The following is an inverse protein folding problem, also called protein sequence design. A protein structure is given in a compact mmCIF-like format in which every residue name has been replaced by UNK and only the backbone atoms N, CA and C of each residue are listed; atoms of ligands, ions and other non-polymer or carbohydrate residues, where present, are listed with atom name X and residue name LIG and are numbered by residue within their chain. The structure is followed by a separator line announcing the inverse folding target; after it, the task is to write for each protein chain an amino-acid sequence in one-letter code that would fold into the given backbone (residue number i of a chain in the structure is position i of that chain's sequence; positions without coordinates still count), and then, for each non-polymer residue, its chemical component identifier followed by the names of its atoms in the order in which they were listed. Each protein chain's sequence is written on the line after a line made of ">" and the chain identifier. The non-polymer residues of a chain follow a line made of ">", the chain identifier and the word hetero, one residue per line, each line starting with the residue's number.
data_IF_879729686650
#
_entry.id   IF_879729686650
#
_cell.length_a   1.000
_cell.length_b   1.000
_cell.length_c   1.000
_cell.angle_alpha   90.00
_cell.angle_beta   90.00
_cell.angle_gamma   90.00
#
_symmetry.space_group_name_H-M   'P 1'
#
loop_
_entity.id
_entity.type
_entity.pdbx_description
1 polymer ?
#
# COMPACT_ATOMS: atom_id res chain seq x y z
N UNK A 1 -1.98 12.50 11.92
CA UNK A 1 -1.88 13.93 11.70
C UNK A 1 -1.86 14.68 10.66
N UNK A 2 -2.35 13.66 9.34
CA UNK A 2 -2.58 14.11 7.85
C UNK A 2 -3.66 14.56 7.33
N UNK A 3 -5.20 14.39 7.93
CA UNK A 3 -6.16 14.59 7.60
C UNK A 3 -6.56 16.38 7.62
N UNK A 4 -6.14 16.77 8.74
CA UNK A 4 -6.88 18.41 9.07
C UNK A 4 -5.90 18.88 8.11
N UNK A 5 -4.45 18.89 7.86
CA UNK A 5 -3.81 19.60 6.93
C UNK A 5 -3.93 19.22 5.78
N UNK A 6 -4.36 18.22 5.64
CA UNK A 6 -5.05 17.73 3.69
C UNK A 6 -6.04 18.40 3.48
N UNK A 7 -7.12 18.60 4.03
CA UNK A 7 -8.23 19.07 4.33
C UNK A 7 -7.91 21.13 4.54
N UNK A 8 -6.99 21.33 5.00
CA UNK A 8 -6.74 23.04 5.08
C UNK A 8 -6.06 22.97 4.11
N UNK A 9 -4.89 22.17 3.30
CA UNK A 9 -4.82 22.38 2.32
C UNK A 9 -5.23 22.39 0.27
N UNK A 10 -6.50 21.54 0.54
CA UNK A 10 -7.18 21.63 -0.65
C UNK A 10 -8.15 22.46 -0.58
N UNK A 11 -8.89 23.02 1.10
CA UNK A 11 -9.47 24.39 0.94
C UNK A 11 -8.62 25.77 0.22
N UNK A 12 -7.40 25.55 0.59
CA UNK A 12 -6.83 26.46 -0.08
C UNK A 12 -5.99 26.94 -1.50
N UNK A 13 -6.13 25.44 -2.12
CA UNK A 13 -6.02 25.23 -3.81
C UNK A 13 -6.44 24.00 -3.94
N UNK A 14 -7.66 23.91 -4.92
CA UNK A 14 -8.59 22.93 -5.48
C UNK A 14 -7.64 21.68 -6.44
N UNK A 15 -6.20 22.58 -6.92
CA UNK A 15 -5.68 21.87 -8.08
C UNK A 15 -4.87 21.22 -6.88
N UNK A 16 -4.15 20.70 -6.00
CA UNK A 16 -3.68 19.83 -5.13
C UNK A 16 -4.30 18.45 -4.99
N UNK A 17 -5.45 18.74 -5.31
CA UNK A 17 -6.38 17.31 -4.79
C UNK A 17 -6.03 16.38 -6.14
N UNK A 18 -5.53 17.02 -7.03
CA UNK A 18 -5.46 16.64 -8.32
C UNK A 18 -3.90 15.91 -8.18
N UNK A 19 -2.59 16.23 -7.66
CA UNK A 19 -1.59 16.19 -7.33
C UNK A 19 -1.81 15.00 -6.27
N UNK A 20 -2.34 15.24 -5.41
CA UNK A 20 -2.73 13.93 -4.63
C UNK A 20 -3.70 12.91 -4.88
N UNK A 21 -4.30 13.14 -5.67
CA UNK A 21 -5.17 11.74 -6.38
C UNK A 21 -4.21 10.90 -7.42
N UNK A 22 -3.30 11.94 -7.45
CA UNK A 22 -2.43 11.08 -8.92
C UNK A 22 -1.33 9.87 -7.85
N UNK A 23 -0.90 10.71 -6.90
CA UNK A 23 0.30 9.98 -5.43
C UNK A 23 -0.64 9.10 -5.16
N UNK A 24 -1.87 9.41 -4.58
CA UNK A 24 -3.12 7.73 -4.28
C UNK A 24 -2.90 6.63 -5.22
N UNK A 25 -3.38 7.28 -6.44
CA UNK A 25 -3.45 6.21 -7.66
C UNK A 25 -2.06 5.62 -7.94
N UNK A 26 -0.79 6.26 -7.89
CA UNK A 26 0.24 5.71 -7.65
C UNK A 26 0.65 4.67 -6.77
N UNK A 27 -0.24 4.67 -5.89
CA UNK A 27 0.04 3.37 -3.80
C UNK A 27 -0.72 2.57 -4.43
N UNK A 28 -2.07 2.98 -4.98
CA UNK A 28 -2.68 1.57 -5.41
C UNK A 28 -2.33 0.71 -6.36
N UNK A 29 -2.35 -0.57 -5.81
CA UNK A 29 -1.79 -1.69 -6.48
C UNK A 29 -2.60 -2.04 -8.34
N UNK A 30 -1.63 -1.79 -9.27
CA UNK A 30 -2.48 -1.68 -10.71
C UNK A 30 -3.25 -3.13 -10.53
N UNK A 31 -2.70 -4.34 -10.08
CA UNK A 31 -3.61 -5.24 -10.06
C UNK A 31 -4.91 -5.35 -9.28
N UNK A 32 -5.29 -4.31 -8.54
CA UNK A 32 -6.82 -4.11 -7.70
C UNK A 32 -7.83 -4.25 -8.51
N UNK A 33 -8.59 -4.59 -9.05
CA UNK A 33 -9.98 -4.54 -9.45
C UNK A 33 -10.73 -3.61 -8.99
N UNK A 34 -11.43 -2.87 -9.20
CA UNK A 34 -12.63 -1.86 -9.03
C UNK A 34 -13.12 -2.17 -7.51
N UNK A 35 -13.34 -3.61 -7.74
CA UNK A 35 -14.85 -4.57 -7.52
C UNK A 35 -14.29 -4.54 -6.01
N UNK A 36 -13.08 -5.22 -5.78
CA UNK A 36 -12.07 -5.05 -4.58
C UNK A 36 -12.42 -4.03 -3.35
N UNK A 37 -12.46 -2.51 -4.06
CA UNK A 37 -12.45 -1.81 -3.10
C UNK A 37 -13.55 -1.56 -3.03
N UNK A 38 -14.64 -1.52 -3.69
CA UNK A 38 -16.02 -1.30 -3.23
C UNK A 38 -16.77 -2.78 -2.62
N UNK A 39 -16.11 -3.89 -2.71
CA UNK A 39 -16.49 -4.67 -1.38
C UNK A 39 -15.59 -4.60 -0.18
N UNK A 40 -14.78 -4.00 0.45
CA UNK A 40 -14.54 -4.12 0.91
C UNK A 40 -14.96 -2.28 2.10
N UNK A 41 -15.27 -1.12 1.08
CA UNK A 41 -15.92 -0.28 1.67
C UNK A 41 -16.98 -0.63 1.72
N UNK A 42 -18.18 -1.57 1.06
CA UNK A 42 -19.03 -1.45 1.32
C UNK A 42 -19.67 -2.71 2.72
N UNK A 43 -17.94 -3.41 3.46
CA UNK A 43 -18.00 -3.78 4.78
C UNK A 43 -17.72 -2.96 5.76
N UNK A 44 -17.14 -2.43 5.45
CA UNK A 44 -16.41 -1.35 6.50
C UNK A 44 -17.80 -0.10 6.89
N UNK A 45 -18.59 0.33 5.51
CA UNK A 45 -20.14 1.16 5.88
C UNK A 45 -20.83 -0.19 6.72
N UNK A 46 -21.44 -1.09 6.34
CA UNK A 46 -22.04 -2.56 7.42
C UNK A 46 -21.30 -2.54 8.37
N UNK A 47 -20.11 -2.31 8.78
CA UNK A 47 -19.50 -2.77 9.86
C UNK A 47 -19.77 -1.22 10.84
N UNK A 48 -19.98 -0.19 10.34
CA UNK A 48 -19.85 1.18 10.87
C UNK A 48 -21.46 1.25 11.40
N UNK A 49 -22.41 1.07 10.33
CA UNK A 49 -23.69 0.92 10.42
C UNK A 49 -24.31 0.47 11.55
N UNK A 50 -23.82 -1.41 11.79
CA UNK A 50 -24.04 -1.96 12.93
C UNK A 50 -23.62 -1.28 14.12
N UNK A 51 -21.92 -0.95 14.08
CA UNK A 51 -21.38 -0.31 15.06
C UNK A 51 -22.20 1.46 16.17
N UNK A 52 -23.19 1.94 15.13
CA UNK A 52 -23.42 2.90 15.08
C UNK A 52 -25.03 2.64 15.41
N UNK A 53 -26.01 1.39 15.31
CA UNK A 53 -26.73 1.21 15.39
C UNK A 53 -27.31 1.43 16.95
N UNK A 54 -28.23 1.77 17.61
CA UNK A 54 -28.83 2.12 19.07
C UNK A 54 -28.71 0.72 19.16
N UNK A 55 -28.73 -0.06 20.73
CA UNK A 55 -28.59 -1.00 21.68
C UNK A 55 -30.27 -1.00 21.66
N UNK A 56 -31.15 -1.80 21.32
CA UNK A 56 -32.16 -2.29 21.97
C UNK A 56 -32.32 -3.50 22.42
N UNK A 57 -33.11 -3.82 23.36
CA UNK A 57 -33.26 -5.32 24.27
C UNK A 57 -33.24 -6.84 23.20
N UNK A 58 -33.30 -6.67 22.25
CA UNK A 58 -32.78 -7.57 21.51
C UNK A 58 -31.50 -7.66 20.83
N UNK A 59 -30.26 -6.93 21.66
CA UNK A 59 -29.27 -6.85 20.61
C UNK A 59 -28.37 -7.85 20.65
N UNK A 60 -28.05 -8.16 19.04
CA UNK A 60 -27.25 -9.56 18.75
C UNK A 60 -25.76 -8.96 19.13
N UNK A 61 -24.87 -9.87 19.42
CA UNK A 61 -23.34 -9.99 20.04
C UNK A 61 -22.81 -8.62 18.83
N UNK A 62 -23.06 -8.97 17.71
CA UNK A 62 -22.28 -8.43 16.94
C UNK A 62 -22.49 -6.42 17.34
N UNK A 63 -23.46 -5.55 18.18
CA UNK A 63 -23.67 -4.26 18.38
C UNK A 63 -22.89 -3.78 19.53
N UNK A 64 -21.80 -4.81 20.16
CA UNK A 64 -21.18 -4.54 21.31
C UNK A 64 -19.73 -4.35 21.04
N UNK A 65 -18.91 -4.30 21.95
CA UNK A 65 -17.29 -3.86 21.70
C UNK A 65 -16.48 -5.18 20.34
N UNK A 66 -17.39 -6.12 20.74
CA UNK A 66 -16.67 -7.15 19.32
C UNK A 66 -17.12 -6.69 17.81
N UNK A 67 -17.94 -5.76 17.62
CA UNK A 67 -17.85 -5.22 16.25
C UNK A 67 -16.46 -4.08 16.38
N UNK A 68 -15.77 -3.43 17.15
CA UNK A 68 -14.72 -3.02 17.19
C UNK A 68 -13.63 -3.03 17.10
N UNK A 69 -13.38 -4.93 17.11
CA UNK A 69 -12.29 -5.97 17.56
C UNK A 69 -12.40 -6.24 15.74
N UNK A 70 -13.65 -6.08 15.42
CA UNK A 70 -13.64 -6.97 13.51
C UNK A 70 -13.61 -5.55 12.64
N UNK A 71 -13.53 -4.59 13.19
CA UNK A 71 -13.04 -3.30 12.69
C UNK A 71 -11.43 -3.65 11.87
N UNK A 72 -10.81 -4.04 13.13
CA UNK A 72 -8.95 -4.33 12.79
C UNK A 72 -8.46 -4.89 11.80
N UNK A 73 -9.26 -5.93 11.73
CA UNK A 73 -8.68 -7.04 10.44
C UNK A 73 -9.40 -6.60 9.35
N UNK A 74 -10.66 -5.63 8.89
CA UNK A 74 -11.00 -5.27 7.88
C UNK A 74 -10.00 -3.84 7.81
N UNK A 75 -9.70 -2.82 8.60
CA UNK A 75 -8.85 -2.20 8.23
C UNK A 75 -7.37 -2.42 7.93
N UNK A 76 -6.82 -3.63 8.63
CA UNK A 76 -5.74 -4.02 8.55
C UNK A 76 -4.99 -4.79 6.32
N UNK A 77 -6.18 -5.15 6.59
CA UNK A 77 -6.73 -6.07 5.34
C UNK A 77 -6.64 -4.66 3.97
N UNK A 78 -7.30 -3.87 4.44
CA UNK A 78 -7.55 -2.31 3.60
C UNK A 78 -5.91 -1.21 3.50
N UNK A 79 -4.90 -1.76 4.70
CA UNK A 79 -4.32 -0.79 4.46
C UNK A 79 -3.05 -1.86 3.56
N UNK A 80 -2.87 -2.77 3.91
CA UNK A 80 -2.25 -3.80 2.92
C UNK A 80 -2.19 -3.92 1.21
N UNK A 81 -3.53 -3.34 1.28
CA UNK A 81 -3.76 -3.07 -0.15
C UNK A 81 -3.72 -1.65 -0.93
N UNK A 82 -4.02 -0.68 -0.32
CA UNK A 82 -4.55 0.55 -1.00
C UNK A 82 -3.50 1.43 -0.49
N UNK A 83 -2.45 1.00 0.79
CA UNK A 83 -1.48 2.08 0.82
C UNK A 83 -1.89 3.11 2.16
N UNK A 84 -0.94 3.62 2.46
CA UNK A 84 -0.84 4.73 3.71
C UNK A 84 -1.95 5.75 3.31
N UNK A 85 -1.43 6.60 2.39
CA UNK A 85 -2.54 7.93 1.94
C UNK A 85 -3.83 7.58 1.94
N UNK A 86 -4.34 6.83 1.26
CA UNK A 86 -5.71 6.30 1.23
C UNK A 86 -6.33 5.73 2.83
N UNK A 87 -5.82 4.89 2.80
CA UNK A 87 -6.06 4.28 4.84
C UNK A 87 -6.28 5.04 5.18
N UNK A 88 -5.10 6.10 5.77
CA UNK A 88 -5.02 7.43 6.87
C UNK A 88 -6.32 8.23 6.50
N UNK A 89 -6.36 8.44 5.38
CA UNK A 89 -7.53 9.49 5.00
C UNK A 89 -9.20 8.73 5.63
N UNK A 90 -8.95 7.85 5.36
CA UNK A 90 -10.71 6.94 5.87
C UNK A 90 -10.92 6.18 7.08
N UNK A 91 -9.57 5.88 7.62
CA UNK A 91 -9.20 5.76 9.62
C UNK A 91 -9.41 6.73 9.84
N UNK A 92 -8.93 8.23 10.12
CA UNK A 92 -9.23 9.74 10.55
C UNK A 92 -10.57 9.50 10.78
N UNK A 93 -11.74 9.78 10.14
CA UNK A 93 -13.03 9.86 10.48
C UNK A 93 -13.91 8.97 10.84
N UNK A 94 -13.27 7.57 11.07
CA UNK A 94 -13.63 6.11 11.39
C UNK A 94 -13.36 6.35 12.92
N UNK A 95 -11.96 6.60 13.44
CA UNK A 95 -11.93 6.97 14.47
C UNK A 95 -12.82 8.24 15.24
N UNK A 96 -12.95 8.99 14.54
CA UNK A 96 -14.02 10.21 14.94
C UNK A 96 -14.91 9.53 15.43
N UNK A 97 -15.69 9.15 14.47
CA UNK A 97 -16.95 8.28 14.52
C UNK A 97 -17.36 7.54 15.54
N UNK A 98 -16.25 7.08 15.24
CA UNK A 98 -16.09 5.49 16.57
C UNK A 98 -16.20 6.16 18.18
N UNK A 99 -15.42 7.30 18.28
CA UNK A 99 -14.87 7.85 19.69
C UNK A 99 -16.13 8.85 19.72
N UNK A 100 -16.68 9.34 18.98
CA UNK A 100 -17.84 10.12 19.38
C UNK A 100 -19.07 9.35 19.92
N UNK A 101 -19.21 8.68 18.70
CA UNK A 101 -20.44 7.37 19.31
C UNK A 101 -20.31 6.47 20.59
N UNK A 102 -19.27 6.76 20.87
CA UNK A 102 -18.91 5.47 21.94
C UNK A 102 -20.33 5.06 22.87
N UNK A 103 -20.40 6.18 23.41
CA UNK A 103 -22.24 5.52 24.02
C UNK A 103 -22.95 4.52 23.71
N UNK A 104 -22.52 4.45 22.36
CA UNK A 104 -23.85 3.82 21.70
C UNK A 104 -23.98 1.83 21.71
N UNK A 105 -22.35 1.76 21.68
CA UNK A 105 -21.99 0.37 21.51
C UNK A 105 -21.59 -0.32 23.32
N UNK A 106 -21.51 1.06 24.12
CA UNK A 106 -21.08 0.38 25.55
C UNK A 106 -22.20 0.72 26.42
N UNK A 107 -22.58 -0.21 26.87
CA UNK A 107 -23.81 0.02 27.88
C UNK A 107 -23.46 -0.04 29.35
N UNK A 108 -24.17 0.86 29.94
CA UNK A 108 -23.57 1.32 31.25
C UNK A 108 -23.53 0.02 32.56
N UNK A 109 -22.66 -0.44 32.85
CA UNK A 109 -22.38 -1.69 33.56
C UNK A 109 -21.71 -1.27 34.84
N UNK A 110 -21.78 -1.43 36.03
CA UNK A 110 -20.99 -1.39 37.41
C UNK A 110 -19.42 -1.24 36.60
N UNK A 111 -18.96 -2.01 35.95
CA UNK A 111 -17.69 -1.91 35.70
C UNK A 111 -17.36 -1.14 34.06
N UNK A 112 -18.33 0.11 34.18
CA UNK A 112 -17.99 1.03 33.04
C UNK A 112 -16.82 1.87 32.62
N UNK A 113 -16.04 2.08 33.95
CA UNK A 113 -15.03 2.72 33.95
C UNK A 113 -13.52 2.10 33.17
N UNK A 114 -13.33 1.12 33.99
CA UNK A 114 -12.24 0.16 33.37
C UNK A 114 -12.75 -0.55 32.14
N UNK A 115 -14.00 -1.01 31.69
CA UNK A 115 -14.45 -1.33 30.25
C UNK A 115 -14.56 0.10 29.09
N UNK A 116 -14.04 1.38 29.47
CA UNK A 116 -14.07 3.02 28.68
C UNK A 116 -12.55 2.99 28.80
N UNK A 117 -11.24 2.66 29.83
CA UNK A 117 -10.47 2.27 29.49
C UNK A 117 -9.57 1.58 28.44
N UNK A 118 -10.03 0.18 29.09
CA UNK A 118 -9.77 -0.42 27.29
C UNK A 118 -10.09 -0.26 26.26
N UNK A 119 -11.30 -0.15 25.98
CA UNK A 119 -11.94 0.71 24.43
C UNK A 119 -11.11 1.57 24.10
N UNK A 120 -10.78 2.92 24.80
CA UNK A 120 -9.37 3.86 24.70
C UNK A 120 -8.18 3.64 24.46
N UNK A 121 -7.87 2.52 25.37
CA UNK A 121 -6.67 2.31 24.98
C UNK A 121 -6.39 1.67 23.73
N UNK A 122 -7.22 0.61 23.35
CA UNK A 122 -7.24 -0.17 22.15
C UNK A 122 -7.59 0.60 20.86
N UNK A 123 -8.26 2.12 21.00
CA UNK A 123 -7.87 3.12 19.41
C UNK A 123 -6.58 3.21 19.44
N UNK A 124 -6.00 3.82 20.33
CA UNK A 124 -4.34 4.01 19.90
C UNK A 124 -3.59 2.78 19.28
N UNK A 125 -3.69 2.18 20.22
CA UNK A 125 -3.28 0.67 19.77
C UNK A 125 -3.62 0.44 18.24
N UNK A 126 -5.03 0.04 18.03
CA UNK A 126 -5.44 -0.17 16.63
C UNK A 126 -4.65 1.33 15.79
N UNK A 127 -4.77 2.91 16.16
CA UNK A 127 -4.02 3.51 15.37
C UNK A 127 -2.77 2.97 14.63
N UNK A 128 -1.98 2.85 15.73
CA UNK A 128 -0.76 2.43 15.39
C UNK A 128 -0.02 1.07 14.40
N UNK A 129 -1.21 0.49 14.67
CA UNK A 129 -0.93 -0.90 14.23
C UNK A 129 -1.48 -0.99 12.37
N UNK A 130 -2.62 -0.01 11.94
CA UNK A 130 -3.13 0.48 11.08
C UNK A 130 -2.10 1.27 10.23
N UNK A 131 -1.91 2.07 10.88
CA UNK A 131 -0.56 3.44 10.10
C UNK A 131 0.57 2.52 10.17
N UNK A 132 1.01 1.90 11.00
CA UNK A 132 2.38 1.35 11.03
C UNK A 132 2.35 0.47 9.62
N UNK A 133 1.51 -0.65 9.45
CA UNK A 133 1.02 -1.93 8.66
C UNK A 133 1.13 -1.15 7.21
N UNK A 134 0.21 0.37 7.18
CA UNK A 134 -0.16 0.95 5.72
C UNK A 134 1.32 1.53 5.21
N UNK A 135 2.33 2.06 6.22
CA UNK A 135 3.72 2.61 5.96
C UNK A 135 4.56 1.47 5.67
N UNK A 136 4.73 0.05 6.16
CA UNK A 136 5.24 -0.97 5.60
C UNK A 136 4.60 -0.93 4.13
N UNK A 137 3.53 -1.53 4.14
CA UNK A 137 2.89 -1.86 3.02
C UNK A 137 3.57 -1.17 1.41
N UNK A 138 3.33 0.48 1.89
CA UNK A 138 4.02 1.43 0.70
C UNK A 138 5.95 1.14 0.59
N UNK A 139 6.41 0.61 1.46
CA UNK A 139 8.09 1.42 1.46
C UNK A 139 7.90 -0.46 0.98
N UNK A 140 7.09 -1.49 1.38
CA UNK A 140 7.37 -2.69 0.54
C UNK A 140 7.48 -2.64 -1.11
N UNK A 141 6.16 -1.83 -0.83
CA UNK A 141 5.85 -1.90 -2.29
C UNK A 141 7.12 -1.18 -3.47
N UNK A 142 7.63 0.06 -2.79
CA UNK A 142 8.40 0.50 -3.36
C UNK A 142 9.77 -0.25 -4.04
N UNK A 143 10.51 -0.68 -2.53
CA UNK A 143 11.09 -1.76 -3.13
C UNK A 143 11.02 -2.90 -3.66
N UNK A 144 9.78 -3.76 -3.64
CA UNK A 144 9.79 -4.57 -4.68
C UNK A 144 9.68 -3.93 -5.92
N UNK A 145 9.37 -3.23 -6.34
CA UNK A 145 9.15 -2.19 -7.89
C UNK A 145 10.55 -1.78 -8.04
N UNK A 146 11.40 -1.62 -7.55
CA UNK A 146 12.71 -0.95 -7.56
C UNK A 146 13.52 -2.75 -7.89
N UNK A 147 13.18 -3.48 -7.35
CA UNK A 147 13.85 -4.72 -7.49
C UNK A 147 13.62 -5.75 -8.45
N UNK A 148 12.23 -5.70 -8.49
CA UNK A 148 12.02 -6.11 -10.09
C UNK A 148 12.36 -5.04 -11.52
N UNK A 149 12.41 -3.96 -11.18
CA UNK A 149 13.11 -2.80 -12.31
C UNK A 149 14.66 -3.41 -12.42
N UNK A 150 15.58 -3.77 -11.27
CA UNK A 150 17.12 -3.92 -10.83
C UNK A 150 16.66 -5.14 -11.84
N UNK A 151 16.18 -6.38 -10.90
CA UNK A 151 15.59 -7.75 -12.10
C UNK A 151 15.91 -7.80 -13.74
N UNK A 152 15.44 -6.49 -14.18
CA UNK A 152 15.68 -6.29 -15.70
C UNK A 152 16.90 -5.82 -16.42
N UNK A 153 17.55 -5.39 -15.51
CA UNK A 153 18.87 -4.52 -15.92
C UNK A 153 20.08 -5.27 -14.88
N UNK A 154 20.63 -6.09 -15.85
CA UNK A 154 21.95 -6.81 -15.05
C UNK A 154 22.78 -5.49 -14.56
N UNK A 155 22.94 -6.11 -13.10
CA UNK A 155 23.22 -4.83 -11.99
C UNK A 155 24.91 -4.69 -12.50
N UNK A 156 25.96 -5.48 -12.62
CA UNK A 156 27.10 -5.18 -13.68
C UNK A 156 27.13 -3.67 -14.86
N UNK A 157 26.36 -4.58 -15.57
CA UNK A 157 26.35 -4.00 -16.85
C UNK A 157 25.26 -2.69 -17.61
N UNK A 158 24.24 -2.72 -16.60
CA UNK A 158 23.20 -1.60 -16.25
C UNK A 158 22.71 -2.11 -18.39
N UNK A 159 22.59 -2.88 -18.64
CA UNK A 159 21.88 -3.41 -20.18
C UNK A 159 20.48 -4.59 -19.51
N UNK A 160 19.91 -4.15 -20.79
CA UNK A 160 18.58 -5.15 -20.57
C UNK A 160 19.37 -6.42 -20.32
N UNK A 161 18.55 -7.26 -19.41
CA UNK A 161 18.78 -8.79 -19.00
C UNK A 161 17.88 -9.32 -20.51
N UNK A 162 18.42 -10.48 -20.59
CA UNK A 162 17.47 -11.55 -21.55
C UNK A 162 15.99 -11.79 -21.12
N UNK A 163 15.74 -12.08 -19.59
CA UNK A 163 14.10 -11.44 -19.38
C UNK A 163 13.63 -10.33 -19.96
N UNK A 164 14.80 -9.11 -20.23
CA UNK A 164 13.42 -8.20 -21.10
C UNK A 164 13.49 -8.40 -22.47
N UNK A 165 14.40 -8.86 -22.81
CA UNK A 165 14.89 -9.10 -24.31
C UNK A 165 13.46 -10.50 -24.96
N UNK A 166 13.67 -11.31 -23.76
CA UNK A 166 12.34 -12.23 -24.42
C UNK A 166 11.32 -11.72 -23.79
N UNK A 167 10.98 -10.58 -23.27
CA UNK A 167 9.51 -10.17 -23.24
C UNK A 167 9.46 -9.06 -24.02
N UNK A 168 10.14 -8.44 -24.96
CA UNK A 168 10.19 -7.50 -26.08
C UNK A 168 9.70 -8.69 -27.14
N UNK A 169 10.27 -9.50 -27.37
CA UNK A 169 10.10 -10.61 -28.78
C UNK A 169 8.25 -11.25 -28.56
N UNK A 170 7.78 -11.41 -27.29
CA UNK A 170 6.81 -11.74 -27.09
C UNK A 170 5.73 -10.65 -27.31
N UNK A 171 6.34 -9.43 -27.02
CA UNK A 171 4.99 -8.57 -27.38
C UNK A 171 5.22 -7.66 -29.23
N UNK A 172 6.28 -8.65 -30.13
CA UNK A 172 5.94 -7.84 -30.73
C UNK A 172 5.49 -9.41 -32.22
N UNK A 173 4.38 -8.93 -33.00
CA UNK A 173 4.50 -10.25 -33.66
C UNK A 173 5.65 -10.77 -34.71
N UNK A 174 6.37 -9.79 -35.14
CA UNK A 174 7.59 -10.18 -36.29
C UNK A 174 8.50 -9.27 -36.02
N UNK A 175 9.61 -10.31 -35.58
CA UNK A 175 11.03 -9.20 -34.99
C UNK A 175 11.95 -10.02 -35.74
N UNK A 176 13.09 -9.27 -35.90
CA UNK A 176 14.50 -9.61 -36.49
C UNK A 176 15.54 -9.92 -35.23
N UNK A 177 16.06 -10.74 -34.90
CA UNK A 177 17.06 -10.60 -33.75
C UNK A 177 18.43 -11.19 -34.21
N UNK A 178 19.46 -9.96 -33.77
CA UNK A 178 21.14 -9.77 -34.43
C UNK A 178 21.50 -10.43 -32.88
N UNK A 179 22.61 -11.10 -33.20
CA UNK A 179 23.96 -11.69 -32.10
C UNK A 179 24.78 -11.21 -32.34
N UNK A 180 25.60 -10.01 -32.02
CA UNK A 180 26.73 -9.99 -31.56
C UNK A 180 27.34 -10.78 -30.45
N UNK A 181 28.37 -11.52 -31.17
CA UNK A 181 29.49 -11.82 -30.16
C UNK A 181 31.12 -11.66 -30.16
N UNK A 182 31.28 -11.04 -29.42
CA UNK A 182 32.62 -10.06 -28.77
C UNK A 182 33.96 -11.63 -29.14
N UNK A 183 34.86 -11.67 -29.51
CA UNK A 183 35.52 -12.64 -29.43
C UNK A 183 36.60 -11.90 -28.32
N UNK A 184 37.20 -12.93 -27.62
CA UNK A 184 38.24 -12.92 -26.31
C UNK A 184 38.38 -11.69 -25.51
N UNK A 185 36.84 -11.25 -24.84
CA UNK A 185 36.31 -10.88 -23.85
C UNK A 185 36.57 -11.53 -22.73
N UNK A 186 36.65 -12.55 -22.47
CA UNK A 186 37.11 -13.56 -21.58
C UNK A 186 38.39 -13.29 -21.19
N UNK A 187 39.13 -13.38 -22.09
CA UNK A 187 41.07 -13.42 -22.14
C UNK A 187 41.37 -11.52 -21.42
N UNK A 188 40.49 -10.46 -22.02
CA UNK A 188 40.83 -9.41 -21.89
C UNK A 188 40.17 -8.92 -19.79
N UNK A 189 39.16 -10.11 -19.65
CA UNK A 189 38.97 -9.46 -18.24
C UNK A 189 40.07 -10.71 -17.31
N UNK A 190 40.74 -11.58 -18.00
CA UNK A 190 41.48 -12.39 -17.35
C UNK A 190 43.21 -11.57 -16.93
N UNK A 191 43.34 -10.64 -18.16
CA UNK A 191 44.70 -10.12 -17.89
C UNK A 191 44.41 -8.32 -17.14
N UNK A 192 43.53 -7.84 -17.86
CA UNK A 192 42.76 -6.64 -17.41
C UNK A 192 42.24 -6.45 -16.30
N UNK A 193 41.86 -7.66 -15.60
CA UNK A 193 40.66 -7.81 -14.67
C UNK A 193 38.77 -7.76 -14.51
N UNK A 194 38.49 -8.01 -14.05
CA UNK A 194 36.63 -8.25 -14.51
C UNK A 194 36.42 -6.74 -14.38
N UNK A 195 36.73 -5.78 -13.83
CA UNK A 195 35.89 -4.19 -13.90
C UNK A 195 36.14 -3.86 -15.32
N UNK A 196 37.67 -3.69 -16.06
CA UNK A 196 37.54 -3.58 -17.53
C UNK A 196 36.60 -4.22 -18.66
N UNK A 197 36.62 -5.29 -18.35
CA UNK A 197 35.56 -5.81 -18.99
C UNK A 197 34.41 -5.46 -18.82
N UNK A 198 33.86 -5.32 -17.86
CA UNK A 198 32.37 -4.45 -17.58
C UNK A 198 32.28 -3.08 -18.42
N UNK A 199 33.21 -2.33 -17.93
CA UNK A 199 33.27 -0.74 -18.56
C UNK A 199 33.26 -1.08 -19.98
N UNK A 200 34.12 -2.03 -20.81
CA UNK A 200 34.02 -1.98 -22.24
C UNK A 200 32.39 -2.82 -22.75
N UNK A 201 32.09 -3.47 -22.16
CA UNK A 201 30.47 -3.76 -22.25
C UNK A 201 29.69 -2.66 -22.25
N UNK A 202 29.59 -1.33 -21.01
CA UNK A 202 28.77 -0.45 -21.22
C UNK A 202 29.53 0.47 -21.88
N UNK A 203 30.42 0.40 -22.66
CA UNK A 203 31.31 1.73 -23.49
C UNK A 203 29.88 1.02 -24.66
N UNK A 204 30.04 -0.07 -25.12
CA UNK A 204 29.67 -0.40 -26.51
C UNK A 204 28.20 -0.42 -26.30
N UNK A 205 27.61 -0.32 -25.53
CA UNK A 205 26.07 0.07 -25.43
C UNK A 205 25.86 1.46 -25.27
N UNK A 206 26.37 2.17 -25.15
CA UNK A 206 26.15 3.12 -25.19
C UNK A 206 26.40 4.09 -26.53
N UNK A 207 27.17 3.15 -27.45
CA UNK A 207 27.70 3.69 -28.77
C UNK A 207 26.74 3.24 -29.84
#
# INVERSE_FOLDING_TARGET
>A
MPLCYFVLRVIRNPFHLRGFISQVRLQIDPKIKKIEIICWATVLILLLWLLLMPLNDSSTIFSTNYTLSLLMPVMLWGAMRFGYRFISLIWTPVLIAVIHFHYRYLPIYPSYNTQLAITSSSYLVFSFIVAYTAMLATQQRLIYARVRQMAFLDPVVHMPNLRALSRALNGTSWSTLCFLRIPELELLGRHYGVLLRIQYKQMLANH
#
